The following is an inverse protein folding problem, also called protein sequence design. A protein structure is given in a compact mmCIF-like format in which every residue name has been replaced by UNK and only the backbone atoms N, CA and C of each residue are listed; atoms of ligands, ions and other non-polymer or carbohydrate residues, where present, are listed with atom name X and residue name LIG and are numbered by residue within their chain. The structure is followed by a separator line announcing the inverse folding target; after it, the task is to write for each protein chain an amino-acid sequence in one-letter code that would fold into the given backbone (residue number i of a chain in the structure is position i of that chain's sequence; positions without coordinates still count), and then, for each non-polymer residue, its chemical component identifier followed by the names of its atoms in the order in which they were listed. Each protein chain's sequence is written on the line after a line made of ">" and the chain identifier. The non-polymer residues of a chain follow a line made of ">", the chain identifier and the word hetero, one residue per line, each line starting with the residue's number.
data_IF_779363342986
#
_entry.id   IF_779363342986
#
_cell.length_a   1.000
_cell.length_b   1.000
_cell.length_c   1.000
_cell.angle_alpha   90.00
_cell.angle_beta   90.00
_cell.angle_gamma   90.00
#
_symmetry.space_group_name_H-M   'P 1'
#
loop_
_entity.id
_entity.type
_entity.pdbx_description
1 polymer ?
#
# COMPACT_ATOMS: atom_id res chain seq x y z
N UNK A 1 7.71 14.06 18.07
CA UNK A 1 7.88 13.12 19.24
C UNK A 1 7.50 11.69 19.17
N UNK A 2 5.67 11.49 19.14
CA UNK A 2 5.12 10.51 19.43
C UNK A 2 5.41 9.18 18.19
N UNK A 3 6.06 9.80 17.32
CA UNK A 3 6.24 8.70 16.55
C UNK A 3 7.61 8.04 16.83
N UNK A 4 8.55 8.69 17.67
CA UNK A 4 9.53 8.35 18.29
C UNK A 4 9.56 6.56 19.27
N UNK A 5 8.98 6.90 19.54
CA UNK A 5 8.29 6.32 20.97
C UNK A 5 6.97 5.00 20.53
N UNK A 6 6.82 4.78 19.09
CA UNK A 6 6.27 3.43 18.48
C UNK A 6 7.63 2.72 18.79
N UNK A 7 6.96 1.25 18.39
CA UNK A 7 7.54 0.17 18.70
C UNK A 7 7.67 -0.14 16.98
N UNK A 8 9.16 -0.94 16.57
CA UNK A 8 9.59 -1.12 15.17
C UNK A 8 8.27 -1.61 14.33
N UNK A 9 7.00 -2.24 14.43
CA UNK A 9 6.45 -3.35 14.70
C UNK A 9 5.61 -1.89 14.26
N UNK A 10 5.15 -1.15 14.78
CA UNK A 10 4.23 -0.05 14.33
C UNK A 10 4.36 0.73 13.62
N UNK A 11 5.46 1.59 13.74
CA UNK A 11 6.18 2.20 12.71
C UNK A 11 6.14 1.74 11.51
N UNK A 12 6.91 0.54 11.18
CA UNK A 12 6.80 0.10 9.75
C UNK A 12 5.37 -0.46 9.42
N UNK A 13 4.22 -0.60 10.20
CA UNK A 13 2.54 -0.56 10.02
C UNK A 13 2.13 0.60 9.12
N UNK A 14 2.24 1.75 10.41
CA UNK A 14 2.49 3.17 9.44
C UNK A 14 2.93 3.71 7.96
N UNK A 15 4.23 2.82 7.79
CA UNK A 15 4.64 3.32 7.07
C UNK A 15 4.18 2.76 5.68
N UNK A 16 3.60 1.25 6.17
CA UNK A 16 2.92 0.53 4.64
C UNK A 16 1.79 1.77 4.27
N UNK A 17 1.06 2.41 4.87
CA UNK A 17 -0.27 2.93 4.65
C UNK A 17 0.61 4.58 3.94
N UNK A 18 1.81 5.06 4.08
CA UNK A 18 2.41 6.14 3.80
C UNK A 18 2.78 5.99 2.41
N UNK A 19 3.04 4.66 2.42
CA UNK A 19 3.75 3.82 0.74
C UNK A 19 2.75 3.75 -0.11
N UNK A 20 1.04 3.60 0.67
CA UNK A 20 -0.19 3.76 -0.33
C UNK A 20 -0.50 4.65 -0.71
N UNK A 21 -0.30 5.95 -0.18
CA UNK A 21 -0.57 7.21 -0.52
C UNK A 21 0.61 7.73 -1.09
N UNK A 22 1.44 7.48 -1.63
CA UNK A 22 2.55 7.60 -2.89
C UNK A 22 2.56 6.63 -4.29
N UNK A 23 1.96 5.75 -4.10
CA UNK A 23 1.73 4.62 -5.07
C UNK A 23 -0.08 5.11 -5.64
N UNK A 24 -1.02 5.57 -5.04
CA UNK A 24 -1.91 5.90 -5.33
C UNK A 24 -1.88 7.67 -6.04
N UNK A 25 -0.95 7.89 -6.14
CA UNK A 25 -0.80 9.40 -7.35
C UNK A 25 0.04 10.31 -6.72
N UNK A 26 0.25 10.32 -5.45
CA UNK A 26 0.86 11.56 -4.55
C UNK A 26 2.57 11.32 -4.97
N UNK A 27 3.04 11.97 -6.76
CA UNK A 27 4.26 12.03 -7.09
C UNK A 27 5.46 12.32 -6.03
N UNK A 28 5.17 13.36 -5.38
CA UNK A 28 6.01 14.78 -4.50
C UNK A 28 6.39 13.64 -3.29
N UNK A 29 5.34 12.71 -2.51
CA UNK A 29 5.51 12.02 -1.68
C UNK A 29 6.42 10.47 -1.79
N UNK A 30 6.39 10.06 -3.30
CA UNK A 30 6.82 9.46 -3.91
C UNK A 30 8.71 9.34 -4.31
N UNK A 31 8.83 10.27 -4.61
CA UNK A 31 10.09 10.95 -4.47
C UNK A 31 10.34 11.56 -2.90
N UNK A 32 9.87 12.16 -1.71
CA UNK A 32 10.25 12.23 -0.57
C UNK A 32 11.09 10.52 -0.18
N UNK A 33 9.91 9.61 0.00
CA UNK A 33 10.36 8.18 0.09
C UNK A 33 11.27 8.09 -0.16
N UNK A 34 11.83 7.61 -1.73
CA UNK A 34 12.84 7.59 -2.94
C UNK A 34 14.14 8.15 -2.37
N UNK A 35 14.05 9.36 -2.18
CA UNK A 35 15.30 10.41 -1.87
C UNK A 35 15.81 10.34 -0.60
N UNK A 36 15.08 10.04 0.72
CA UNK A 36 15.61 10.07 2.18
C UNK A 36 14.64 8.86 2.77
N UNK A 37 14.58 7.71 2.16
CA UNK A 37 14.70 5.65 2.81
C UNK A 37 15.56 6.06 4.09
N UNK A 38 16.84 6.07 4.37
CA UNK A 38 17.45 6.01 5.26
C UNK A 38 16.97 7.13 6.72
N UNK A 39 16.37 8.40 6.38
CA UNK A 39 16.25 9.03 7.17
C UNK A 39 14.72 8.89 7.20
N UNK A 40 14.12 8.44 6.94
CA UNK A 40 12.83 7.68 6.97
C UNK A 40 12.77 6.45 8.20
N UNK A 41 13.72 5.34 8.23
CA UNK A 41 13.81 4.67 9.00
C UNK A 41 14.32 5.33 10.28
N UNK A 42 15.38 5.77 10.29
CA UNK A 42 16.15 6.59 11.02
C UNK A 42 14.76 7.98 12.19
N UNK A 43 13.80 7.63 11.44
CA UNK A 43 12.80 8.62 12.29
C UNK A 43 13.49 10.16 12.17
N UNK A 44 13.80 10.90 10.83
CA UNK A 44 14.00 12.01 10.73
C UNK A 44 12.61 12.87 11.26
N UNK A 45 12.79 13.75 11.95
CA UNK A 45 11.74 14.48 12.49
C UNK A 45 11.39 15.64 11.46
N UNK A 46 12.35 15.91 10.53
CA UNK A 46 11.74 17.08 9.26
C UNK A 46 11.87 16.33 7.96
N UNK A 47 12.31 14.95 8.00
CA UNK A 47 11.30 14.40 6.60
C UNK A 47 9.93 13.44 6.98
N UNK A 48 9.73 13.30 8.53
CA UNK A 48 8.44 12.80 8.48
C UNK A 48 7.53 13.76 8.78
N UNK A 49 7.68 15.26 9.26
CA UNK A 49 6.76 16.30 9.34
C UNK A 49 6.45 16.38 7.49
N UNK A 50 7.31 16.50 6.51
CA UNK A 50 6.71 16.40 5.11
C UNK A 50 5.92 15.50 4.55
N UNK A 51 6.55 14.66 4.98
CA UNK A 51 5.57 12.91 4.90
C UNK A 51 4.73 13.33 5.44
N UNK A 52 4.27 13.51 6.39
CA UNK A 52 2.86 12.93 7.29
C UNK A 52 1.95 14.59 6.46
N UNK A 53 2.57 15.56 6.12
CA UNK A 53 1.69 16.48 5.61
C UNK A 53 1.20 16.40 4.28
N UNK A 54 1.73 15.53 3.55
CA UNK A 54 1.81 15.10 2.22
C UNK A 54 0.61 13.88 1.75
N UNK A 55 1.04 12.79 3.29
CA UNK A 55 0.05 12.12 3.76
C UNK A 55 -1.69 12.10 3.95
N UNK A 56 -1.52 13.37 4.58
CA UNK A 56 -2.48 14.16 4.93
C UNK A 56 -3.19 14.58 4.12
N UNK A 57 -2.54 15.48 3.05
CA UNK A 57 -3.65 15.94 2.05
C UNK A 57 -3.66 15.20 1.35
N UNK A 58 -3.06 14.46 1.07
CA UNK A 58 -3.65 13.11 0.24
C UNK A 58 -4.96 12.34 0.14
N UNK A 59 -4.97 11.94 1.44
CA UNK A 59 -6.42 11.17 1.84
C UNK A 59 -7.53 12.53 1.71
N UNK A 60 -7.47 13.63 2.81
CA UNK A 60 -8.22 14.61 3.10
C UNK A 60 -8.63 14.65 1.22
N UNK A 61 -7.89 14.85 -0.09
CA UNK A 61 -8.29 15.45 -1.30
C UNK A 61 -9.06 14.35 -1.68
N UNK A 62 -8.88 13.12 -1.25
CA UNK A 62 -9.89 11.87 -1.87
C UNK A 62 -11.23 11.94 -0.97
N UNK A 63 -10.93 11.96 0.69
CA UNK A 63 -12.05 11.72 0.99
C UNK A 63 -12.90 12.59 1.05
N UNK A 64 -12.52 14.22 1.01
CA UNK A 64 -13.49 15.40 0.22
C UNK A 64 -14.64 15.38 -0.99
N UNK A 65 -13.35 14.61 -1.56
CA UNK A 65 -14.29 14.56 -3.26
C UNK A 65 -15.46 13.35 -2.76
N UNK A 66 -15.02 12.18 -2.34
CA UNK A 66 -16.04 10.70 -1.84
C UNK A 66 -15.83 10.89 -0.93
N UNK A 67 -17.02 11.10 -0.05
CA UNK A 67 -17.16 11.24 1.33
C UNK A 67 -17.74 9.35 1.65
N UNK A 68 -19.06 9.69 0.73
CA UNK A 68 -19.80 8.05 0.75
C UNK A 68 -19.35 6.88 0.56
N UNK A 69 -18.09 7.27 -0.39
CA UNK A 69 -17.24 5.96 -1.02
C UNK A 69 -17.94 5.12 -1.89
N UNK A 70 -18.15 6.36 -2.75
CA UNK A 70 -19.02 5.39 -3.91
C UNK A 70 -18.14 5.17 -5.72
N UNK A 71 -17.12 6.37 -5.19
CA UNK A 71 -16.40 6.58 -6.74
C UNK A 71 -14.88 6.13 -6.35
N UNK A 72 -14.07 7.41 -6.60
CA UNK A 72 -12.61 7.55 -6.20
C UNK A 72 -12.36 7.35 -5.24
N UNK A 73 -12.76 7.26 -3.72
CA UNK A 73 -12.33 6.71 -2.85
C UNK A 73 -11.63 5.59 -2.52
N UNK A 74 -12.80 4.52 -3.64
CA UNK A 74 -12.08 3.25 -3.61
C UNK A 74 -10.47 2.79 -4.07
N UNK A 75 -10.04 3.81 -4.42
CA UNK A 75 -8.61 3.70 -5.27
C UNK A 75 -7.33 3.92 -3.31
N UNK A 76 -8.23 4.50 -2.52
CA UNK A 76 -7.81 3.97 -0.96
C UNK A 76 -7.52 2.52 -0.28
N UNK A 77 -8.16 1.79 -1.38
CA UNK A 77 -7.95 0.42 -1.02
C UNK A 77 -7.13 -0.31 -1.67
N UNK A 78 -5.86 0.34 -2.24
CA UNK A 78 -4.87 -0.11 -3.28
C UNK A 78 -4.19 -0.86 -2.31
N UNK A 79 -3.85 -2.47 -2.60
CA UNK A 79 -3.33 -3.07 -1.94
C UNK A 79 -4.27 -4.28 -1.18
N UNK A 80 -5.23 -3.40 -0.25
CA UNK A 80 -6.19 -4.08 0.66
C UNK A 80 -6.77 -5.52 -0.18
N UNK A 81 -7.69 -5.81 -1.04
CA UNK A 81 -8.01 -6.79 -0.81
C UNK A 81 -7.03 -8.24 -0.66
N UNK A 82 -5.66 -7.92 -1.28
CA UNK A 82 -4.66 -9.03 -1.24
C UNK A 82 -4.41 -8.49 0.23
N UNK A 83 -3.99 -7.63 0.93
CA UNK A 83 -3.56 -7.43 2.28
C UNK A 83 -4.62 -8.20 3.23
N UNK A 84 -6.17 -8.04 3.33
CA UNK A 84 -6.98 -8.59 4.24
C UNK A 84 -6.84 -9.75 4.09
N UNK A 85 -6.89 -10.51 2.83
CA UNK A 85 -6.46 -11.79 2.24
C UNK A 85 -5.24 -12.33 3.45
N UNK A 86 -4.27 -11.79 3.03
CA UNK A 86 -2.97 -11.93 4.19
C UNK A 86 -3.22 -12.23 5.52
N UNK A 87 -3.93 -11.07 6.12
CA UNK A 87 -4.01 -11.24 7.64
C UNK A 87 -5.27 -12.36 7.86
N UNK A 88 -6.57 -12.59 7.12
CA UNK A 88 -7.18 -13.59 7.44
C UNK A 88 -6.44 -14.89 7.40
N UNK A 89 -5.43 -15.38 6.43
CA UNK A 89 -4.73 -16.24 6.52
C UNK A 89 -3.72 -16.54 7.42
N UNK A 90 -2.97 -15.48 8.00
CA UNK A 90 -2.32 -15.52 9.16
C UNK A 90 -3.38 -15.69 10.58
N UNK A 91 -4.64 -15.66 10.25
CA UNK A 91 -5.62 -15.34 11.37
C UNK A 91 -5.30 -14.48 12.30
N UNK A 92 -4.83 -12.94 11.63
CA UNK A 92 -4.54 -11.95 12.21
C UNK A 92 -3.54 -11.92 13.44
N UNK A 93 -2.86 -12.71 13.27
CA UNK A 93 -1.45 -12.80 13.94
C UNK A 93 -0.19 -12.99 13.09
N UNK A 94 0.88 -12.07 14.30
CA UNK A 94 2.37 -12.06 13.93
C UNK A 94 2.13 -10.74 12.59
N UNK A 95 1.40 -10.24 12.04
CA UNK A 95 1.57 -9.65 10.91
C UNK A 95 0.74 -8.25 11.36
N UNK A 96 1.16 -7.18 10.61
CA UNK A 96 0.74 -5.68 11.23
C UNK A 96 0.24 -5.73 9.98
N UNK A 97 -1.15 -4.82 10.27
CA UNK A 97 -1.96 -4.30 9.05
C UNK A 97 -1.09 -3.82 8.06
N UNK A 98 -0.52 -2.81 8.27
CA UNK A 98 0.43 -1.80 7.15
C UNK A 98 1.61 -2.87 6.50
N UNK A 99 2.01 -4.33 6.92
CA UNK A 99 2.35 -5.34 6.45
C UNK A 99 2.21 -5.76 5.48
N UNK A 100 0.86 -6.36 6.04
CA UNK A 100 -0.82 -7.05 5.26
C UNK A 100 -0.33 -6.04 4.01
N UNK A 101 -1.15 -4.77 3.98
CA UNK A 101 -1.51 -4.04 2.86
C UNK A 101 -0.07 -3.90 2.49
N UNK A 102 1.28 -3.70 2.39
CA UNK A 102 2.32 -3.68 1.82
C UNK A 102 2.56 -4.90 1.22
N UNK A 103 2.36 -6.04 1.52
CA UNK A 103 2.38 -7.36 0.83
C UNK A 103 1.16 -7.11 -0.44
N UNK A 104 0.31 -6.63 -0.07
CA UNK A 104 -1.00 -6.58 -0.87
C UNK A 104 -0.47 -5.51 -2.23
N UNK A 105 -0.03 -4.45 -1.87
CA UNK A 105 0.36 -3.44 -3.04
C UNK A 105 1.11 -4.45 -3.96
N UNK A 106 2.37 -5.30 -3.57
CA UNK A 106 3.15 -5.67 -4.58
C UNK A 106 2.36 -6.90 -5.42
N UNK A 107 1.78 -7.51 -4.88
CA UNK A 107 0.77 -8.24 -5.49
C UNK A 107 -0.60 -7.75 -6.60
N UNK A 108 -1.17 -6.72 -5.91
CA UNK A 108 -1.77 -5.71 -7.00
C UNK A 108 -0.99 -4.92 -8.12
N UNK A 109 0.52 -4.51 -7.91
CA UNK A 109 1.57 -4.29 -9.23
C UNK A 109 1.48 -5.02 -9.45
N UNK A 110 2.19 -6.56 -9.46
CA UNK A 110 2.04 -7.46 -10.29
C UNK A 110 0.81 -7.61 -11.42
N UNK A 111 -0.35 -8.03 -10.39
CA UNK A 111 -1.30 -7.85 -11.26
C UNK A 111 -1.46 -6.63 -12.27
N UNK A 112 -1.48 -5.68 -11.83
CA UNK A 112 -0.97 -4.34 -13.32
C UNK A 112 0.08 -4.50 -14.38
N UNK A 113 1.09 -5.22 -13.88
CA UNK A 113 1.99 -5.12 -14.73
C UNK A 113 2.04 -6.61 -15.61
N UNK A 114 0.90 -7.78 -15.15
CA UNK A 114 0.58 -9.34 -16.12
C UNK A 114 -0.58 -8.31 -17.01
N UNK A 115 -1.61 -7.53 -16.33
CA UNK A 115 -2.33 -6.92 -17.19
C UNK A 115 -1.99 -5.89 -18.22
N UNK A 116 -1.17 -5.81 -18.29
CA UNK A 116 -0.08 -4.79 -19.27
C UNK A 116 -0.21 -3.11 -18.49
N UNK A 117 -0.65 -2.73 -17.55
CA UNK A 117 -1.42 -1.45 -17.13
C UNK A 117 0.54 -1.19 -17.03
N UNK A 118 1.29 -1.46 -16.07
CA UNK A 118 2.57 -1.00 -16.21
C UNK A 118 3.61 -1.96 -16.85
N UNK A 119 5.18 -1.26 -16.87
CA UNK A 119 6.25 -1.76 -17.19
C UNK A 119 6.50 -2.39 -16.25
N UNK A 120 7.39 -3.35 -16.75
CA UNK A 120 8.63 -4.27 -15.86
C UNK A 120 9.77 -3.07 -14.65
N UNK A 121 10.18 -2.27 -15.46
CA UNK A 121 11.25 -1.43 -14.64
C UNK A 121 10.32 -0.71 -13.58
N UNK A 122 8.54 -0.20 -13.90
CA UNK A 122 8.03 0.59 -13.15
C UNK A 122 7.47 -0.65 -12.03
N UNK A 123 7.25 -1.85 -11.73
CA UNK A 123 6.98 -3.08 -10.84
C UNK A 123 8.40 -3.09 -10.14
N UNK A 124 9.58 -3.12 -10.98
CA UNK A 124 10.85 -2.93 -10.00
C UNK A 124 10.93 -1.91 -8.96
N UNK A 125 10.80 -0.75 -9.61
CA UNK A 125 10.58 0.54 -8.96
C UNK A 125 10.25 0.44 -7.67
N UNK A 126 8.79 0.02 -7.70
CA UNK A 126 7.85 -0.27 -6.51
C UNK A 126 8.56 -0.71 -5.60
N UNK A 127 9.30 -2.10 -5.98
CA UNK A 127 9.93 -2.70 -5.26
C UNK A 127 10.78 -2.70 -4.39
N UNK A 128 11.77 -1.71 -5.02
CA UNK A 128 12.80 -1.23 -4.27
C UNK A 128 12.46 -0.21 -3.91
N UNK A 129 11.49 0.61 -3.65
CA UNK A 129 11.30 1.89 -2.61
C UNK A 129 10.38 1.03 -1.61
N UNK A 130 10.05 0.13 -1.90
CA UNK A 130 9.11 -0.63 -0.33
C UNK A 130 10.30 -1.45 -0.20
N UNK A 131 11.40 -1.95 -0.40
CA UNK A 131 12.78 -2.53 0.15
C UNK A 131 13.37 -1.60 0.99
N UNK A 132 13.91 -0.62 0.15
CA UNK A 132 14.87 0.28 0.88
C UNK A 132 13.93 1.12 2.09
N UNK A 133 12.81 1.05 2.36
CA UNK A 133 12.46 1.15 3.60
C UNK A 133 11.95 0.35 5.01
N UNK A 134 12.76 -0.84 4.53
CA UNK A 134 12.93 -1.94 5.15
C UNK A 134 12.01 -2.57 5.55
N UNK A 135 10.80 -2.55 4.85
CA UNK A 135 9.19 -3.14 4.39
C UNK A 135 9.35 -4.08 4.17
N UNK A 136 8.79 -5.58 4.62
CA UNK A 136 8.92 -6.74 4.33
C UNK A 136 8.38 -6.90 2.65
N UNK A 137 9.11 -7.13 1.47
CA UNK A 137 8.30 -7.75 0.28
C UNK A 137 8.69 -8.89 -0.21
N UNK A 138 8.88 -10.07 0.94
CA UNK A 138 8.73 -11.35 0.12
C UNK A 138 6.80 -12.14 0.79
N UNK A 139 6.48 -11.72 -0.53
CA UNK A 139 4.59 -12.35 -0.52
C UNK A 139 5.29 -13.86 -0.69
N UNK A 140 6.49 -15.05 -1.14
CA UNK A 140 6.56 -16.25 -1.86
C UNK A 140 5.82 -17.07 -0.82
N UNK A 141 5.64 -17.14 0.25
CA UNK A 141 4.86 -17.78 1.49
C UNK A 141 3.22 -17.73 1.09
N UNK A 142 2.43 -17.13 0.32
CA UNK A 142 0.96 -16.63 0.10
C UNK A 142 0.83 -17.05 -1.07
N UNK A 143 0.45 -18.52 -1.36
CA UNK A 143 0.60 -18.99 -2.60
C UNK A 143 -1.50 -18.74 -2.96
N UNK A 144 -1.29 -18.20 -4.31
CA UNK A 144 -2.56 -17.80 -4.95
C UNK A 144 -3.73 -18.83 -4.49
N UNK A 145 -3.59 -19.87 -4.49
CA UNK A 145 -4.59 -21.24 -4.27
C UNK A 145 -5.32 -20.93 -2.86
N UNK A 146 -4.07 -20.49 -2.04
CA UNK A 146 -4.17 -19.92 -0.54
C UNK A 146 -5.58 -18.70 -0.45
N UNK A 147 -4.77 -17.64 -0.96
CA UNK A 147 -5.56 -16.05 -0.81
C UNK A 147 -6.60 -16.17 -1.53
N UNK A 148 -7.01 -16.55 -2.50
CA UNK A 148 -8.16 -16.49 -3.54
C UNK A 148 -10.04 -17.26 -2.88
N UNK A 149 -9.84 -18.30 -1.17
CA UNK A 149 -10.43 -18.47 -0.61
C UNK A 149 -10.67 -17.65 0.14
N UNK A 150 -9.75 -16.55 0.68
CA UNK A 150 -9.96 -15.12 1.82
C UNK A 150 -10.30 -13.98 0.63
N UNK A 151 -9.89 -13.82 -0.50
CA UNK A 151 -10.19 -12.75 -1.33
C UNK A 151 -12.04 -12.77 -1.66
N UNK A 152 -12.46 -14.62 -2.18
CA UNK A 152 -13.63 -14.72 -2.46
C UNK A 152 -14.45 -14.37 -0.86
N UNK A 153 -14.13 -14.85 0.03
CA UNK A 153 -15.27 -14.18 1.18
C UNK A 153 -14.93 -12.68 1.63
N UNK A 154 -14.10 -11.93 1.32
CA UNK A 154 -14.41 -10.16 1.55
C UNK A 154 -15.71 -9.77 0.80
N UNK A 155 -15.76 -8.91 1.24
CA UNK A 155 -17.61 -8.38 1.30
C UNK A 155 -16.78 -7.38 -0.07
N UNK A 156 -16.09 -7.06 -0.62
CA UNK A 156 -16.08 -6.62 -2.04
C UNK A 156 -16.00 -7.07 -3.15
N UNK A 157 -16.96 -8.36 -2.99
CA UNK A 157 -17.75 -9.36 -4.07
C UNK A 157 -19.02 -8.65 -4.36
N UNK A 158 -18.95 -7.55 -5.00
CA UNK A 158 -20.51 -7.12 -5.52
C UNK A 158 -20.90 -7.76 -6.83
N UNK A 159 -22.09 -8.38 -6.35
CA UNK A 159 -22.86 -8.55 -7.83
C UNK A 159 -21.42 -10.34 -8.29
N UNK A 160 -21.02 -10.57 -7.73
CA UNK A 160 -20.37 -11.71 -8.05
C UNK A 160 -18.94 -11.53 -8.85
N UNK A 161 -18.65 -10.00 -8.80
CA UNK A 161 -17.15 -9.46 -9.46
C UNK A 161 -16.49 -9.19 -8.38
N UNK A 162 -15.24 -9.37 -8.63
CA UNK A 162 -14.15 -8.97 -7.68
C UNK A 162 -13.52 -7.54 -7.98
N UNK A 163 -13.59 -6.38 -7.89
CA UNK A 163 -13.05 -4.98 -7.83
C UNK A 163 -12.09 -4.98 -7.69
N UNK A 164 -10.90 -4.90 -8.17
CA UNK A 164 -9.25 -4.90 -7.73
C UNK A 164 -9.21 -3.45 -8.07
N UNK A 165 -8.47 -2.78 -7.36
CA UNK A 165 -7.89 -1.58 -7.11
C UNK A 165 -6.58 -1.94 -8.22
N UNK A 166 -5.60 -1.48 -8.94
CA UNK A 166 -4.47 -1.23 -9.74
C UNK A 166 -4.08 -0.22 -10.11
N UNK A 167 -2.89 -0.03 -10.70
CA UNK A 167 -2.06 1.41 -10.84
C UNK A 167 -1.64 1.07 -12.74
N UNK A 168 -1.73 2.13 -12.98
CA UNK A 168 -1.66 2.38 -14.56
C UNK A 168 -0.43 3.22 -14.46
N UNK A 169 0.12 3.08 -15.76
CA UNK A 169 1.45 3.99 -16.43
C UNK A 169 1.98 5.18 -15.66
N UNK A 170 0.94 5.84 -15.33
CA UNK A 170 1.47 6.94 -14.97
C UNK A 170 1.44 6.92 -13.00
N UNK A 171 1.57 5.91 -12.54
CA UNK A 171 1.56 5.03 -11.30
C UNK A 171 0.40 6.05 -10.32
N UNK A 172 -0.80 6.16 -10.90
CA UNK A 172 -1.77 6.13 -10.37
C UNK A 172 -3.21 5.11 -10.43
N UNK A 173 -3.73 4.69 -9.05
CA UNK A 173 -4.65 3.67 -8.84
C UNK A 173 -5.89 4.29 -9.69
N UNK A 174 -6.74 2.83 -10.22
CA UNK A 174 -7.90 3.03 -10.55
C UNK A 174 -8.91 2.16 -9.96
#
# INVERSE_FOLDING_TARGET
>A
VYLKTLSEKEYKSGLGEVVKYSLIGNKRLKKLLEENAEKVINRDDKILIKIIEESIKTKSKIVTKDEKESGIRAILNFGHTFGHAIEAFNKYKNLSHGAAITLGMIIASKISYYEGHIKNHQLDNIINMIDSLNLDTDYSKYNYSDLIKYVKSDKKISKGKLNLVLINKQLKAF
#
